data_IF_007761629229
#
_entry.id   IF_007761629229
#
_cell.length_a   1.000
_cell.length_b   1.000
_cell.length_c   1.000
_cell.angle_alpha   90.00
_cell.angle_beta   90.00
_cell.angle_gamma   90.00
#
_symmetry.space_group_name_H-M   'P 1'
#
loop_
_entity.id
_entity.type
_entity.pdbx_description
1 polymer ?
#
# COMPACT_ATOMS: atom_id res chain seq x y z
N UNK A 1 28.42 -14.16 -18.97
CA UNK A 1 27.59 -13.21 -17.54
C UNK A 1 26.93 -14.17 -16.81
N UNK A 2 26.55 -14.83 -17.54
CA UNK A 2 25.34 -16.20 -17.12
C UNK A 2 25.97 -17.11 -16.07
N UNK A 3 26.99 -17.46 -15.67
CA UNK A 3 27.73 -17.97 -14.66
C UNK A 3 27.94 -17.50 -13.80
N UNK A 4 27.68 -16.01 -13.22
CA UNK A 4 28.36 -15.02 -12.23
C UNK A 4 26.36 -15.10 -11.45
N UNK A 5 25.44 -14.62 -12.50
CA UNK A 5 24.24 -14.50 -11.62
C UNK A 5 23.80 -15.73 -11.22
N UNK A 6 23.66 -17.18 -11.79
CA UNK A 6 23.53 -18.26 -11.09
C UNK A 6 24.55 -18.79 -9.72
N UNK A 7 25.80 -17.95 -9.21
CA UNK A 7 26.36 -17.86 -8.34
C UNK A 7 25.83 -17.24 -7.20
N UNK A 8 25.38 -16.08 -7.45
CA UNK A 8 24.78 -14.93 -7.06
C UNK A 8 23.09 -15.20 -5.84
N UNK A 9 22.27 -16.17 -6.66
CA UNK A 9 21.20 -16.96 -6.76
C UNK A 9 21.85 -17.82 -4.98
N UNK A 10 22.67 -18.99 -5.49
CA UNK A 10 22.87 -19.72 -4.55
C UNK A 10 23.07 -19.41 -2.84
N UNK A 11 23.92 -18.44 -3.25
CA UNK A 11 24.77 -17.83 -1.74
C UNK A 11 23.14 -17.40 -0.59
N UNK A 12 22.75 -16.60 -1.63
CA UNK A 12 21.51 -15.75 -0.98
C UNK A 12 20.44 -16.93 -0.56
N UNK A 13 20.04 -17.33 -1.47
CA UNK A 13 19.16 -18.56 -1.20
C UNK A 13 19.70 -19.39 0.09
N UNK A 14 21.09 -19.75 0.50
CA UNK A 14 21.42 -20.46 1.68
C UNK A 14 21.39 -19.68 2.79
N UNK A 15 21.69 -18.10 2.42
CA UNK A 15 21.29 -17.10 3.55
C UNK A 15 19.96 -17.12 4.07
N UNK A 16 19.37 -16.82 3.47
CA UNK A 16 17.74 -16.91 3.39
C UNK A 16 17.24 -17.66 4.09
N UNK A 17 17.90 -19.71 3.98
CA UNK A 17 16.80 -20.86 4.35
C UNK A 17 17.69 -20.39 5.93
N UNK A 18 19.29 -20.18 6.36
CA UNK A 18 19.93 -20.04 7.38
C UNK A 18 19.24 -19.31 8.17
N UNK A 19 18.61 -18.32 7.70
CA UNK A 19 18.21 -16.59 8.26
C UNK A 19 16.72 -17.68 8.87
N UNK A 20 15.85 -18.16 7.86
CA UNK A 20 14.28 -18.50 8.62
C UNK A 20 14.41 -19.35 9.42
N UNK A 21 15.62 -20.67 9.41
CA UNK A 21 15.29 -21.52 10.36
C UNK A 21 15.76 -20.39 11.67
N UNK A 22 16.97 -19.80 12.17
CA UNK A 22 17.30 -19.20 13.00
C UNK A 22 15.95 -18.37 13.71
N UNK A 23 15.46 -17.45 12.47
CA UNK A 23 13.85 -16.47 12.93
C UNK A 23 13.00 -17.79 13.60
N UNK A 24 12.51 -19.01 12.74
CA UNK A 24 11.67 -19.87 13.37
C UNK A 24 11.60 -20.31 14.64
N UNK A 25 13.17 -20.44 15.32
CA UNK A 25 13.78 -21.18 16.30
C UNK A 25 14.09 -22.70 16.14
N UNK A 26 14.26 -23.33 14.78
CA UNK A 26 14.67 -24.42 14.24
C UNK A 26 16.21 -24.10 15.10
N UNK A 27 16.63 -23.69 14.28
CA UNK A 27 18.59 -23.38 14.85
C UNK A 27 18.12 -22.37 15.92
N UNK A 28 18.46 -22.41 17.72
CA UNK A 28 18.52 -21.97 18.45
C UNK A 28 19.64 -21.26 18.88
N UNK A 29 18.98 -20.16 19.81
CA UNK A 29 20.63 -19.33 20.18
C UNK A 29 21.54 -20.03 20.69
N UNK A 30 22.87 -19.93 20.50
CA UNK A 30 23.96 -21.04 21.20
C UNK A 30 24.05 -22.29 20.08
N UNK A 31 23.10 -22.08 19.34
CA UNK A 31 23.42 -23.74 18.40
C UNK A 31 24.84 -23.76 17.81
N UNK A 32 25.06 -24.68 17.10
CA UNK A 32 25.91 -24.50 16.22
C UNK A 32 25.83 -24.70 15.32
N UNK A 33 26.06 -24.06 14.05
CA UNK A 33 25.47 -24.24 12.85
C UNK A 33 26.10 -25.20 12.02
N UNK A 34 25.97 -25.96 10.93
CA UNK A 34 26.75 -27.20 10.23
C UNK A 34 28.20 -26.01 9.71
N UNK A 35 29.20 -27.32 9.27
CA UNK A 35 30.18 -26.75 8.84
C UNK A 35 30.22 -26.02 7.22
N UNK A 36 31.32 -25.58 7.21
CA UNK A 36 31.16 -24.76 5.58
C UNK A 36 30.88 -26.35 4.96
N UNK A 37 31.31 -27.54 5.14
CA UNK A 37 31.84 -28.42 4.73
C UNK A 37 30.71 -29.28 4.17
N UNK A 38 29.40 -29.55 5.43
CA UNK A 38 28.32 -29.83 5.33
C UNK A 38 27.07 -28.73 4.85
N UNK A 39 27.35 -27.71 5.05
CA UNK A 39 26.66 -26.94 4.09
C UNK A 39 26.90 -26.78 2.21
N UNK A 40 28.01 -27.04 2.64
CA UNK A 40 28.49 -27.09 0.26
C UNK A 40 28.28 -28.51 0.04
N UNK A 41 28.01 -29.40 0.84
CA UNK A 41 27.06 -30.82 0.88
C UNK A 41 25.98 -30.43 0.91
N UNK A 42 25.11 -30.17 1.40
CA UNK A 42 23.73 -30.24 1.42
C UNK A 42 23.22 -29.15 0.39
N UNK A 43 24.08 -28.11 0.31
CA UNK A 43 22.90 -27.24 -0.64
C UNK A 43 23.80 -27.36 -2.72
N UNK A 44 24.67 -28.03 -2.71
CA UNK A 44 25.39 -27.89 -3.48
C UNK A 44 26.31 -27.13 -4.38
N UNK A 45 27.00 -26.38 -3.54
CA UNK A 45 27.39 -25.20 -3.31
C UNK A 45 28.81 -25.10 -3.14
N UNK A 46 29.76 -24.12 -4.02
CA UNK A 46 31.11 -24.35 -3.40
C UNK A 46 31.35 -23.44 -1.92
N UNK A 47 32.59 -24.13 -1.44
CA UNK A 47 32.59 -23.21 0.15
C UNK A 47 32.95 -21.81 -0.20
N UNK A 48 33.48 -21.44 -0.98
CA UNK A 48 33.37 -19.74 -1.16
C UNK A 48 31.98 -19.13 -1.10
N UNK A 49 31.36 -19.76 -2.14
CA UNK A 49 29.37 -19.67 -1.84
C UNK A 49 29.20 -19.78 -0.24
N UNK A 50 29.17 -20.74 0.16
CA UNK A 50 29.09 -20.51 2.02
C UNK A 50 29.80 -19.83 2.57
N UNK A 51 30.84 -19.50 2.65
CA UNK A 51 31.36 -18.61 3.46
C UNK A 51 30.66 -16.93 2.93
N UNK A 52 30.47 -16.74 1.93
CA UNK A 52 29.77 -15.21 1.79
C UNK A 52 28.09 -15.36 2.38
N UNK A 53 27.23 -16.65 2.03
CA UNK A 53 26.39 -16.30 2.90
C UNK A 53 26.63 -16.48 4.68
N UNK A 54 27.58 -16.73 4.75
CA UNK A 54 27.98 -16.60 6.59
C UNK A 54 28.57 -15.69 6.89
N UNK A 55 29.45 -14.91 5.94
CA UNK A 55 30.11 -13.39 6.38
C UNK A 55 28.50 -12.54 6.51
N UNK A 56 27.34 -12.87 5.81
CA UNK A 56 26.08 -11.63 5.28
C UNK A 56 25.41 -12.29 6.61
N UNK A 57 25.02 -13.71 7.18
CA UNK A 57 24.92 -13.34 8.26
C UNK A 57 25.40 -12.86 9.69
N UNK A 58 26.48 -13.65 9.46
CA UNK A 58 27.56 -12.49 10.49
C UNK A 58 27.45 -11.15 10.85
N UNK A 59 27.53 -10.77 9.40
CA UNK A 59 27.38 -8.90 8.95
C UNK A 59 26.21 -8.26 9.99
N UNK A 60 25.00 -9.34 9.48
CA UNK A 60 23.80 -8.84 9.81
C UNK A 60 23.28 -9.36 11.51
N UNK A 61 24.54 -9.84 11.92
CA UNK A 61 24.32 -10.06 14.13
C UNK A 61 23.55 -11.53 14.21
N UNK A 62 22.82 -12.49 12.98
CA UNK A 62 22.56 -13.72 12.97
C UNK A 62 23.56 -14.76 13.56
N UNK A 63 24.53 -15.04 13.35
CA UNK A 63 25.87 -15.62 13.67
C UNK A 63 27.11 -15.14 13.91
N UNK A 64 28.05 -15.90 14.96
CA UNK A 64 28.50 -15.58 15.37
C UNK A 64 30.65 -16.57 15.11
N UNK A 65 31.39 -16.24 14.60
CA UNK A 65 32.57 -17.32 14.52
C UNK A 65 33.28 -17.05 15.79
N UNK A 66 33.34 -18.58 16.51
CA UNK A 66 34.60 -19.16 17.28
C UNK A 66 35.83 -19.44 16.74
N UNK A 67 36.77 -19.13 16.72
CA UNK A 67 38.06 -19.37 16.33
C UNK A 67 38.25 -21.06 16.28
N UNK A 68 38.70 -22.15 15.79
CA UNK A 68 38.47 -23.42 16.47
C UNK A 68 37.34 -24.01 16.99
N UNK A 69 36.55 -23.35 16.88
CA UNK A 69 35.12 -23.88 17.54
C UNK A 69 34.04 -24.46 16.23
N UNK A 70 34.02 -23.00 15.25
CA UNK A 70 32.69 -22.89 14.81
C UNK A 70 32.13 -21.81 14.67
N UNK A 71 30.97 -21.73 13.80
CA UNK A 71 30.06 -20.74 14.01
C UNK A 71 28.52 -21.19 14.77
N UNK A 72 27.99 -20.23 15.30
CA UNK A 72 27.14 -20.45 16.17
C UNK A 72 26.03 -19.27 16.06
N UNK A 73 25.24 -19.71 16.64
CA UNK A 73 23.97 -18.40 16.50
C UNK A 73 23.94 -17.84 17.19
N UNK A 74 23.43 -16.44 17.21
CA UNK A 74 23.95 -15.00 18.28
C UNK A 74 22.40 -15.24 19.48
N UNK A 75 22.89 -15.14 20.52
CA UNK A 75 22.06 -14.78 21.45
C UNK A 75 21.21 -13.76 20.92
N UNK A 76 21.66 -12.83 20.25
CA UNK A 76 21.21 -11.30 19.58
C UNK A 76 20.18 -11.94 18.58
N UNK A 77 20.31 -12.70 18.06
CA UNK A 77 19.57 -13.23 17.22
C UNK A 77 17.99 -13.46 17.25
N UNK A 78 17.93 -13.93 18.60
CA UNK A 78 16.34 -14.04 19.14
C UNK A 78 15.98 -12.78 20.08
N UNK A 79 16.89 -12.14 20.46
CA UNK A 79 16.63 -10.96 21.60
C UNK A 79 17.40 -9.57 21.41
N UNK A 80 16.03 -8.69 20.50
CA UNK A 80 15.98 -7.44 20.37
C UNK A 80 17.33 -6.92 19.49
N UNK A 81 17.56 -6.91 18.37
CA UNK A 81 18.23 -6.80 17.58
C UNK A 81 16.44 -5.81 16.74
N UNK A 82 15.93 -5.04 17.44
CA UNK A 82 15.24 -4.23 17.28
C UNK A 82 16.18 -3.43 16.11
N UNK A 83 15.86 -3.39 15.10
CA UNK A 83 16.81 -2.23 14.07
C UNK A 83 16.53 -1.31 14.16
N UNK A 84 15.02 -0.95 15.08
CA UNK A 84 14.18 0.75 14.97
C UNK A 84 14.18 1.04 13.89
N UNK A 85 13.85 0.10 12.59
CA UNK A 85 13.73 0.61 11.66
C UNK A 85 11.93 -0.34 11.40
N UNK A 86 11.59 0.73 10.39
CA UNK A 86 10.03 0.27 10.40
C UNK A 86 9.87 0.85 8.63
N UNK A 87 9.58 0.06 7.82
CA UNK A 87 9.06 0.30 6.09
C UNK A 87 7.51 0.62 6.38
N UNK A 88 7.63 2.02 5.33
CA UNK A 88 6.50 2.79 4.81
C UNK A 88 6.60 2.29 3.42
N UNK A 89 5.46 1.54 3.32
CA UNK A 89 5.19 1.25 1.43
C UNK A 89 3.83 2.09 1.07
N UNK A 90 4.21 2.73 0.21
CA UNK A 90 2.83 3.66 -0.44
C UNK A 90 2.99 3.58 -1.73
N UNK A 91 1.81 4.16 -2.55
CA UNK A 91 1.68 3.89 -3.43
C UNK A 91 1.96 5.31 -4.25
N UNK A 92 2.30 6.49 -3.50
CA UNK A 92 2.64 7.92 -3.82
C UNK A 92 3.79 8.29 -2.43
N UNK A 93 4.43 8.99 -2.41
CA UNK A 93 5.51 9.99 -1.52
C UNK A 93 4.94 11.01 -1.16
N UNK A 94 4.94 11.76 -2.31
CA UNK A 94 4.76 13.16 -2.29
C UNK A 94 3.53 14.09 -2.67
N UNK A 95 2.50 13.37 -3.60
CA UNK A 95 1.21 13.52 -3.93
C UNK A 95 0.41 13.48 -2.61
N UNK A 96 -0.93 14.61 -2.49
CA UNK A 96 -1.84 14.14 -1.96
C UNK A 96 -2.05 14.01 -0.49
N UNK A 97 -2.58 12.96 -0.27
CA UNK A 97 -2.96 12.90 1.27
C UNK A 97 -1.68 11.87 1.65
N UNK A 98 -0.37 11.84 1.25
CA UNK A 98 0.50 10.79 1.94
C UNK A 98 1.22 11.38 2.81
N UNK A 99 1.80 12.72 2.57
CA UNK A 99 2.26 13.63 3.71
C UNK A 99 2.00 13.12 4.70
N UNK A 100 0.69 13.72 5.13
CA UNK A 100 -0.12 13.78 6.28
C UNK A 100 -0.16 12.49 7.35
N UNK A 101 -0.16 11.05 6.24
CA UNK A 101 -0.64 10.01 7.09
C UNK A 101 1.06 9.17 6.92
N UNK A 102 1.81 9.70 6.58
CA UNK A 102 3.48 9.84 7.00
C UNK A 102 3.84 10.74 7.94
N UNK A 103 3.31 11.34 8.66
CA UNK A 103 3.23 12.43 9.61
C UNK A 103 2.30 12.14 10.85
N UNK A 104 1.46 11.48 10.24
CA UNK A 104 0.72 10.43 11.58
C UNK A 104 1.62 8.85 11.89
N UNK A 105 2.27 8.48 10.95
CA UNK A 105 3.05 7.01 11.10
C UNK A 105 4.35 7.63 11.60
N UNK A 106 4.87 9.12 11.35
CA UNK A 106 6.16 9.19 12.23
C UNK A 106 6.23 9.62 13.50
N UNK A 107 4.91 10.38 13.92
CA UNK A 107 4.30 10.98 15.10
C UNK A 107 4.58 9.79 16.53
N UNK A 108 4.24 8.66 15.62
CA UNK A 108 3.86 7.52 17.19
C UNK A 108 4.99 7.02 17.12
N UNK A 109 5.91 6.54 15.82
CA UNK A 109 7.25 5.67 15.44
C UNK A 109 8.24 6.43 16.09
N UNK A 110 8.66 7.78 15.94
CA UNK A 110 10.05 8.50 16.26
C UNK A 110 9.90 8.80 17.87
N UNK A 111 8.57 8.91 18.51
CA UNK A 111 8.46 9.20 19.98
C UNK A 111 9.09 7.59 20.66
N UNK A 112 9.31 6.63 19.85
CA UNK A 112 9.99 5.70 20.26
C UNK A 112 10.96 5.36 20.23
N UNK A 113 12.04 6.05 19.42
CA UNK A 113 13.52 5.98 18.48
C UNK A 113 13.03 4.74 17.49
N UNK A 114 11.52 4.40 16.73
CA UNK A 114 11.94 4.11 15.35
C UNK A 114 12.13 4.86 14.37
N UNK A 115 13.12 4.30 13.50
CA UNK A 115 13.44 5.19 12.02
C UNK A 115 12.74 4.59 10.99
N UNK A 116 12.21 5.43 10.02
CA UNK A 116 10.86 5.21 8.92
C UNK A 116 12.35 4.89 7.60
N UNK A 117 12.24 3.75 6.64
CA UNK A 117 12.13 3.42 5.56
C UNK A 117 10.97 3.88 4.80
N UNK A 118 11.27 4.86 3.50
CA UNK A 118 10.42 5.34 2.66
C UNK A 118 10.34 4.67 1.48
N UNK A 119 9.17 3.66 0.56
CA UNK A 119 9.44 3.15 -0.32
C UNK A 119 8.20 3.45 -1.33
N UNK A 120 8.18 3.80 -2.41
CA UNK A 120 7.51 4.74 -3.10
C UNK A 120 6.63 3.50 -4.57
N UNK A 121 5.62 2.59 -4.33
CA UNK A 121 5.45 1.75 -5.52
C UNK A 121 5.09 2.43 -6.66
N UNK A 122 4.42 3.63 -6.74
CA UNK A 122 3.81 4.27 -7.80
C UNK A 122 2.47 3.67 -8.61
N UNK A 123 1.91 3.13 -7.31
CA UNK A 123 0.47 1.99 -7.47
C UNK A 123 1.10 0.83 -8.40
N UNK A 124 2.26 0.52 -8.84
CA UNK A 124 2.70 -0.95 -9.86
C UNK A 124 3.12 -1.85 -8.32
N UNK A 125 2.06 -3.03 -8.92
CA UNK A 125 2.28 -4.49 -8.03
C UNK A 125 3.97 -5.17 -8.69
N UNK A 126 4.35 -4.72 -9.58
CA UNK A 126 5.82 -4.91 -10.20
C UNK A 126 7.09 -4.27 -9.03
N UNK A 127 6.79 -3.11 -8.96
CA UNK A 127 7.33 -2.56 -7.58
C UNK A 127 7.44 -2.14 -6.65
N UNK A 128 6.06 -2.63 -6.04
CA UNK A 128 5.48 -3.37 -4.42
C UNK A 128 6.42 -4.80 -4.59
N UNK A 129 6.29 -5.76 -5.05
CA UNK A 129 6.97 -7.06 -5.05
C UNK A 129 8.77 -6.98 -4.54
N UNK A 130 8.92 -5.63 -5.83
CA UNK A 130 10.48 -5.56 -5.72
C UNK A 130 11.04 -4.50 -4.49
N UNK A 131 9.62 -3.74 -4.23
CA UNK A 131 9.94 -3.02 -2.64
C UNK A 131 10.38 -4.05 -1.28
N UNK A 132 9.40 -5.14 -1.48
CA UNK A 132 9.35 -6.10 -0.29
C UNK A 132 10.55 -6.88 -0.46
N UNK A 133 10.89 -7.56 -2.02
CA UNK A 133 12.30 -8.08 -2.15
C UNK A 133 13.39 -7.41 -1.63
N UNK A 134 13.41 -6.19 -1.63
CA UNK A 134 14.48 -5.58 -1.09
C UNK A 134 14.37 -5.20 0.27
N UNK A 135 13.21 -5.33 1.11
CA UNK A 135 13.02 -4.85 2.16
C UNK A 135 13.23 -6.25 3.28
N UNK A 136 13.05 -7.32 2.36
CA UNK A 136 13.66 -8.70 2.91
C UNK A 136 15.05 -8.86 3.50
N UNK A 137 15.46 -8.26 2.17
CA UNK A 137 17.20 -7.85 2.77
C UNK A 137 17.43 -7.08 3.88
N UNK A 138 16.67 -6.28 4.14
CA UNK A 138 16.92 -5.33 5.25
C UNK A 138 16.47 -5.54 6.92
N UNK A 139 17.58 -4.99 8.16
CA UNK A 139 16.83 -5.44 8.88
C UNK A 139 15.84 -4.46 9.43
N UNK A 140 14.78 -4.43 9.60
CA UNK A 140 13.48 -3.99 9.36
C UNK A 140 12.50 -4.70 10.74
N UNK A 141 11.75 -3.93 11.70
CA UNK A 141 11.02 -4.67 12.74
C UNK A 141 10.17 -4.86 12.26
N UNK A 142 8.93 -4.04 11.29
CA UNK A 142 7.99 -4.08 11.12
C UNK A 142 7.27 -3.53 9.14
N UNK A 143 6.45 -3.37 8.63
CA UNK A 143 5.72 -3.16 7.57
C UNK A 143 4.59 -2.59 7.76
N UNK A 144 4.39 -0.89 7.62
CA UNK A 144 3.07 -0.61 7.20
C UNK A 144 3.01 -0.38 5.72
N UNK A 145 1.84 -0.82 4.69
CA UNK A 145 1.91 -0.96 3.19
C UNK A 145 0.27 -0.41 2.70
N UNK A 146 0.47 0.15 2.12
CA UNK A 146 -0.58 0.32 0.99
C UNK A 146 -0.23 -0.34 0.10
N UNK A 147 -1.07 -1.53 -0.62
CA UNK A 147 -1.28 -2.33 -1.23
C UNK A 147 -1.19 -1.65 -3.04
N UNK A 148 -0.99 -1.88 -3.83
CA UNK A 148 -0.78 -1.38 -5.06
C UNK A 148 -1.55 -2.01 -5.68
N UNK A 149 -2.72 -1.92 -6.48
CA UNK A 149 -4.28 -2.20 -7.21
C UNK A 149 -4.25 -3.16 -6.31
N UNK A 150 -5.27 -2.95 -5.23
CA UNK A 150 -5.44 -3.56 -4.29
C UNK A 150 -6.82 -4.70 -4.59
N UNK A 151 -7.46 -3.78 -5.60
CA UNK A 151 -8.77 -4.56 -6.25
C UNK A 151 -8.43 -5.94 -7.13
N UNK A 152 -6.97 -5.80 -7.14
CA UNK A 152 -6.77 -6.96 -8.52
C UNK A 152 -6.12 -8.11 -7.98
N UNK A 153 -6.21 -9.24 -8.06
CA UNK A 153 -5.11 -10.56 -7.41
C UNK A 153 -3.96 -10.02 -6.98
N UNK A 154 -3.24 -10.35 -6.05
CA UNK A 154 -2.15 -10.16 -5.86
C UNK A 154 -1.28 -11.47 -6.52
N UNK A 155 -0.37 -11.29 -7.04
CA UNK A 155 0.43 -12.18 -7.52
C UNK A 155 1.59 -12.62 -7.21
N UNK A 156 2.38 -11.35 -5.99
CA UNK A 156 3.17 -11.84 -4.93
C UNK A 156 3.26 -12.39 -3.16
N UNK A 157 2.26 -12.76 -3.51
CA UNK A 157 1.91 -13.58 -1.66
C UNK A 157 3.02 -14.21 -1.59
N UNK A 158 4.52 -14.99 -2.09
CA UNK A 158 5.10 -15.60 -1.31
C UNK A 158 6.01 -14.47 -1.09
N UNK A 159 6.03 -13.31 -0.52
CA UNK A 159 6.63 -12.59 -0.65
C UNK A 159 6.00 -11.51 0.79
N UNK A 160 4.58 -12.02 1.38
CA UNK A 160 4.09 -11.46 2.37
C UNK A 160 4.04 -12.82 3.16
N UNK A 161 4.02 -14.06 2.30
CA UNK A 161 3.90 -15.06 3.41
C UNK A 161 5.91 -15.26 4.12
N UNK A 162 6.73 -14.96 3.25
CA UNK A 162 7.93 -14.69 3.77
C UNK A 162 7.91 -13.58 5.21
N UNK A 163 7.52 -12.82 4.53
CA UNK A 163 7.07 -11.54 5.86
C UNK A 163 6.71 -12.05 7.40
N UNK A 164 5.56 -13.36 6.92
CA UNK A 164 5.10 -14.01 8.21
C UNK A 164 6.36 -15.12 8.71
N UNK A 165 6.97 -15.69 7.71
CA UNK A 165 8.01 -16.80 8.26
C UNK A 165 9.46 -16.28 8.81
N UNK A 166 9.39 -14.77 8.52
CA UNK A 166 10.75 -14.25 9.21
C UNK A 166 9.86 -13.22 10.32
N UNK A 167 8.26 -13.60 11.12
CA UNK A 167 8.17 -13.03 11.49
C UNK A 167 8.18 -11.59 12.18
N UNK A 168 8.03 -10.54 10.74
CA UNK A 168 8.41 -9.39 10.62
C UNK A 168 6.74 -9.02 10.34
N UNK A 169 6.05 -8.08 11.21
CA UNK A 169 4.70 -8.17 11.14
C UNK A 169 4.59 -6.77 10.26
N UNK A 170 3.64 -6.75 9.59
CA UNK A 170 2.99 -5.81 8.73
C UNK A 170 1.79 -5.46 8.72
N UNK A 171 1.00 -3.90 8.91
CA UNK A 171 -0.04 -3.89 8.28
C UNK A 171 -0.57 -3.33 7.33
N UNK A 172 -1.64 -3.52 6.63
CA UNK A 172 -2.06 -2.90 5.44
C UNK A 172 -3.10 -1.74 5.98
N UNK A 173 -3.00 -0.25 5.25
CA UNK A 173 -3.53 0.69 5.38
C UNK A 173 -4.12 1.20 3.93
N UNK A 174 -5.26 2.40 3.89
CA UNK A 174 -6.01 2.32 2.65
C UNK A 174 -6.75 1.18 1.84
N UNK A 175 -6.44 0.16 1.99
CA UNK A 175 -6.83 -1.15 1.41
C UNK A 175 -6.15 -2.25 1.69
N UNK A 176 -6.59 -3.45 1.43
CA UNK A 176 -5.60 -4.78 1.23
C UNK A 176 -6.35 -5.09 0.16
N UNK A 177 -6.05 -6.75 0.14
CA UNK A 177 -5.94 -7.84 -1.01
C UNK A 177 -6.98 -8.75 -0.76
N UNK A 178 -8.05 -8.77 -1.20
CA UNK A 178 -9.08 -10.24 -1.02
C UNK A 178 -8.70 -11.18 -0.35
N UNK A 179 -7.39 -11.97 -0.85
CA UNK A 179 -6.37 -13.08 -0.41
C UNK A 179 -6.04 -12.84 1.12
N UNK A 180 -5.87 -11.90 1.64
CA UNK A 180 -5.26 -11.26 3.10
C UNK A 180 -6.19 -10.77 3.76
N UNK A 181 -7.43 -10.34 3.77
CA UNK A 181 -8.32 -9.72 4.52
C UNK A 181 -8.41 -10.04 5.83
N UNK A 182 -8.13 -11.11 6.29
CA UNK A 182 -7.43 -11.52 7.61
C UNK A 182 -6.46 -10.55 8.21
N UNK A 183 -5.70 -10.63 7.38
CA UNK A 183 -4.32 -9.90 8.09
C UNK A 183 -4.67 -8.36 8.78
N UNK A 184 -4.18 -7.79 9.84
CA UNK A 184 -3.96 -6.71 10.05
C UNK A 184 -4.09 -5.37 8.96
N UNK A 185 -5.19 -4.59 9.62
CA UNK A 185 -5.79 -3.43 8.38
C UNK A 185 -6.00 -2.38 9.14
N UNK A 186 -5.80 -0.94 8.81
CA UNK A 186 -6.52 0.18 8.71
C UNK A 186 -7.05 0.85 7.89
N UNK A 187 -8.18 0.99 7.76
CA UNK A 187 -9.46 0.97 6.89
C UNK A 187 -9.94 2.24 7.21
N UNK A 188 -10.37 3.30 5.81
CA UNK A 188 -11.65 3.88 5.91
C UNK A 188 -13.09 3.33 5.26
N UNK A 189 -14.16 4.01 5.81
CA UNK A 189 -15.36 2.90 5.41
C UNK A 189 -15.68 4.17 3.94
N UNK A 190 -15.15 3.37 3.36
CA UNK A 190 -15.17 3.80 1.41
C UNK A 190 -16.37 3.63 1.11
N UNK A 191 -17.50 2.53 1.40
CA UNK A 191 -18.47 2.12 1.41
C UNK A 191 -19.55 3.55 1.71
N UNK A 192 -19.57 3.77 2.87
CA UNK A 192 -20.45 5.05 3.65
C UNK A 192 -19.73 6.12 3.22
N UNK A 193 -18.35 6.54 2.66
CA UNK A 193 -18.32 7.50 2.68
C UNK A 193 -18.89 7.48 1.04
N UNK A 194 -18.73 6.86 0.21
CA UNK A 194 -19.34 6.96 -0.94
C UNK A 194 -21.13 7.38 -1.11
N UNK A 195 -21.77 5.90 -0.35
CA UNK A 195 -22.94 6.34 0.18
C UNK A 195 -23.39 7.83 0.71
N UNK A 196 -22.70 8.52 1.63
CA UNK A 196 -22.51 9.53 2.14
C UNK A 196 -22.97 11.28 1.58
N UNK A 197 -21.73 11.02 0.20
CA UNK A 197 -21.48 11.58 -0.78
C UNK A 197 -22.59 12.13 -2.08
N UNK A 198 -23.24 10.58 -2.37
CA UNK A 198 -23.86 10.84 -3.09
C UNK A 198 -25.35 11.28 -2.67
N UNK A 199 -25.77 10.26 -1.21
CA UNK A 199 -27.14 10.99 -0.44
C UNK A 199 -27.27 12.62 -0.39
N UNK A 200 -26.27 13.33 0.33
CA UNK A 200 -26.49 14.55 -0.15
C UNK A 200 -26.47 15.49 -1.11
N UNK A 201 -25.95 14.87 -2.17
CA UNK A 201 -26.84 15.60 -3.99
C UNK A 201 -28.05 14.86 -3.67
N UNK A 202 -28.53 13.78 -3.88
CA UNK A 202 -29.91 13.83 -3.60
C UNK A 202 -30.88 14.80 -3.07
N UNK A 203 -30.44 14.36 -1.79
CA UNK A 203 -30.83 15.51 -0.49
C UNK A 203 -30.80 17.32 -1.10
N UNK A 204 -30.53 17.59 -2.15
CA UNK A 204 -30.55 18.83 -2.74
C UNK A 204 -30.99 18.73 -4.17
N UNK A 205 -31.67 17.89 -4.82
CA UNK A 205 -32.36 17.35 -5.74
C UNK A 205 -31.76 17.32 -6.84
N UNK A 206 -30.83 16.67 -7.09
CA UNK A 206 -29.86 16.16 -8.56
C UNK A 206 -30.38 14.78 -8.58
N UNK A 207 -30.83 14.73 -9.97
CA UNK A 207 -31.55 13.67 -10.68
C UNK A 207 -30.58 12.93 -11.43
N UNK A 208 -29.35 13.66 -12.29
CA UNK A 208 -28.75 13.02 -13.15
C UNK A 208 -27.18 13.07 -12.23
N UNK A 209 -27.08 11.80 -12.17
CA UNK A 209 -25.96 12.13 -11.16
C UNK A 209 -24.99 11.39 -12.06
N UNK A 210 -23.76 11.64 -12.70
CA UNK A 210 -22.50 10.44 -12.41
C UNK A 210 -21.72 10.35 -11.29
N UNK A 211 -20.28 9.26 -11.92
CA UNK A 211 -20.01 8.67 -11.04
C UNK A 211 -18.30 8.93 -11.57
N UNK A 212 -16.97 9.12 -11.16
CA UNK A 212 -15.88 8.66 -11.01
C UNK A 212 -15.11 7.56 -10.53
N UNK A 213 -15.05 6.82 -10.87
CA UNK A 213 -14.38 5.71 -9.49
C UNK A 213 -13.46 5.27 -10.46
N UNK A 214 -12.52 4.63 -9.57
CA UNK A 214 -10.60 4.09 -9.23
C UNK A 214 -11.25 2.43 -9.50
N UNK A 215 -10.71 1.86 -10.88
CA UNK A 215 -11.22 0.53 -11.16
C UNK A 215 -10.31 -0.22 -10.16
N UNK A 216 -9.08 -0.33 -10.30
CA UNK A 216 -7.75 -0.99 -9.65
C UNK A 216 -7.56 -0.81 -8.43
N UNK A 217 -8.46 -0.32 -7.31
CA UNK A 217 -8.16 -0.06 -6.09
C UNK A 217 -9.51 -0.50 -5.41
N UNK A 218 -9.81 -1.03 -4.10
CA UNK A 218 -10.90 -1.09 -3.16
C UNK A 218 -11.58 0.37 -2.70
N UNK A 219 -10.72 0.86 -2.42
CA UNK A 219 -11.58 2.31 -2.57
C UNK A 219 -12.45 2.88 -3.55
N UNK A 220 -12.18 2.70 -4.23
CA UNK A 220 -12.98 3.11 -6.03
C UNK A 220 -14.28 2.18 -5.75
N UNK A 221 -13.27 0.71 -5.64
CA UNK A 221 -14.88 0.33 -5.63
C UNK A 221 -15.69 0.07 -4.46
N UNK A 222 -15.57 0.42 -3.18
CA UNK A 222 -16.12 1.08 -2.20
C UNK A 222 -16.94 1.94 -2.17
N UNK A 223 -16.21 3.27 -3.22
CA UNK A 223 -17.16 4.55 -2.96
C UNK A 223 -18.12 4.21 -4.17
N UNK A 224 -17.46 3.45 -4.99
CA UNK A 224 -18.82 3.18 -6.15
C UNK A 224 -20.38 2.31 -5.63
N UNK A 225 -19.91 1.09 -4.86
CA UNK A 225 -21.03 0.43 -3.89
C UNK A 225 -21.70 1.39 -3.54
N UNK A 226 -21.23 2.20 -2.57
CA UNK A 226 -21.87 3.11 -2.01
C UNK A 226 -22.78 4.03 -2.84
N UNK A 227 -22.21 4.70 -3.47
CA UNK A 227 -22.98 5.36 -4.43
C UNK A 227 -24.34 4.87 -5.14
N UNK A 228 -24.18 3.48 -5.81
CA UNK A 228 -25.44 2.47 -6.24
C UNK A 228 -26.44 2.38 -5.00
N UNK A 229 -25.68 2.41 -4.21
CA UNK A 229 -26.84 1.93 -2.50
C UNK A 229 -27.55 3.09 -2.45
N UNK A 230 -27.09 4.43 -2.28
CA UNK A 230 -28.01 5.72 -2.49
C UNK A 230 -29.05 6.52 -3.29
N UNK A 231 -28.11 5.71 -4.69
CA UNK A 231 -29.44 5.89 -6.11
C UNK A 231 -30.42 5.00 -5.87
N UNK A 232 -30.65 3.88 -5.36
CA UNK A 232 -31.17 2.22 -4.93
C UNK A 232 -32.11 2.77 -4.10
N UNK A 233 -31.57 3.50 -3.18
CA UNK A 233 -32.70 3.88 -1.82
C UNK A 233 -33.31 5.52 -2.07
N UNK A 234 -32.80 6.33 -2.98
CA UNK A 234 -33.48 7.24 -3.77
C UNK A 234 -35.09 6.74 -4.42
N UNK A 235 -34.45 5.57 -5.07
CA UNK A 235 -35.63 4.62 -5.95
C UNK A 235 -35.19 5.59 -7.59
N UNK A 236 -34.01 6.31 -7.54
CA UNK A 236 -33.11 6.53 -8.42
C UNK A 236 -32.68 5.47 -9.50
N UNK A 237 -32.91 4.92 -10.97
CA UNK A 237 -32.29 4.23 -11.76
C UNK A 237 -30.78 4.45 -11.92
N UNK A 238 -29.73 3.23 -11.74
CA UNK A 238 -28.53 3.06 -11.95
C UNK A 238 -28.51 3.08 -13.48
N UNK A 239 -27.63 3.62 -13.94
CA UNK A 239 -27.24 3.53 -15.32
C UNK A 239 -25.55 3.62 -15.49
N UNK A 240 -25.07 2.26 -16.03
CA UNK A 240 -23.94 2.52 -16.11
C UNK A 240 -23.38 3.06 -17.25
N UNK A 241 -23.86 3.80 -17.95
CA UNK A 241 -22.99 4.60 -18.99
C UNK A 241 -23.36 6.22 -18.64
N UNK A 242 -23.26 6.53 -17.51
CA UNK A 242 -23.19 7.87 -16.12
C UNK A 242 -22.08 7.46 -15.60
N UNK A 243 -20.94 6.56 -15.01
CA UNK A 243 -20.26 6.23 -14.56
C UNK A 243 -19.26 5.66 -15.12
N UNK A 244 -17.85 6.54 -15.12
CA UNK A 244 -16.19 6.84 -15.96
C UNK A 244 -15.60 6.21 -14.89
N UNK A 245 -15.05 4.87 -15.34
CA UNK A 245 -14.48 4.06 -14.54
C UNK A 245 -12.17 4.31 -15.41
N UNK A 246 -11.57 4.78 -14.41
CA UNK A 246 -10.40 4.62 -14.73
C UNK A 246 -9.58 3.94 -13.93
N UNK A 247 -8.48 3.64 -14.12
CA UNK A 247 -7.39 2.69 -13.80
C UNK A 247 -6.19 4.14 -13.13
N UNK A 248 -4.81 3.19 -12.53
CA UNK A 248 -3.75 4.19 -12.58
C UNK A 248 -2.84 4.58 -13.72
N UNK A 249 -3.07 3.98 -14.37
CA UNK A 249 -2.17 4.28 -16.13
C UNK A 249 -3.10 5.99 -16.51
N UNK A 250 -4.20 5.63 -16.90
CA UNK A 250 -5.23 6.93 -17.33
C UNK A 250 -5.94 7.61 -16.19
N UNK A 251 -5.13 7.57 -15.26
CA UNK A 251 -6.05 8.66 -14.28
C UNK A 251 -6.37 9.77 -14.91
N UNK A 252 -5.23 10.40 -15.50
CA UNK A 252 -4.69 12.00 -15.86
C UNK A 252 -6.10 12.27 -17.11
N UNK A 253 -6.42 10.97 -17.97
CA UNK A 253 -6.95 11.65 -19.40
C UNK A 253 -8.34 10.93 -19.52
N UNK A 254 -8.74 9.93 -18.86
CA UNK A 254 -9.92 9.03 -18.91
C UNK A 254 -10.98 9.57 -18.01
N UNK A 255 -10.96 10.21 -16.76
CA UNK A 255 -12.12 10.85 -16.43
C UNK A 255 -12.23 12.29 -16.94
N UNK A 256 -11.22 13.15 -17.43
CA UNK A 256 -11.48 13.86 -18.56
C UNK A 256 -12.75 14.04 -19.39
N UNK A 257 -12.31 12.93 -20.57
CA UNK A 257 -13.14 12.54 -21.64
C UNK A 257 -13.96 11.98 -21.40
N UNK A 258 -14.45 11.08 -20.38
CA UNK A 258 -15.41 10.19 -19.57
C UNK A 258 -16.36 11.27 -19.78
N UNK A 259 -16.04 12.15 -18.78
CA UNK A 259 -17.37 13.13 -18.18
C UNK A 259 -17.95 14.15 -18.97
N UNK A 260 -16.90 14.63 -20.26
CA UNK A 260 -17.34 15.67 -20.91
C UNK A 260 -18.11 14.71 -22.16
N UNK A 261 -17.67 12.84 -22.22
CA UNK A 261 -18.42 12.53 -23.14
C UNK A 261 -19.92 12.15 -22.62
N UNK A 262 -20.00 12.37 -21.46
CA UNK A 262 -21.54 11.89 -20.58
C UNK A 262 -22.27 13.53 -20.78
N UNK A 263 -21.53 14.53 -20.48
CA UNK A 263 -22.08 15.85 -20.33
C UNK A 263 -22.49 15.91 -21.90
N UNK A 264 -21.95 15.50 -22.85
CA UNK A 264 -22.64 16.15 -24.24
C UNK A 264 -23.71 15.09 -24.90
N UNK A 265 -23.65 14.07 -23.98
CA UNK A 265 -24.98 13.14 -24.65
C UNK A 265 -26.13 12.68 -23.95
N UNK A 266 -25.68 12.85 -22.42
CA UNK A 266 -26.98 13.19 -21.50
C UNK A 266 -27.18 13.64 -20.76
N UNK A 267 -28.00 14.80 -20.15
CA UNK A 267 -28.21 14.82 -19.08
C UNK A 267 -27.46 15.10 -17.60
N UNK A 268 -26.94 15.59 -17.43
CA UNK A 268 -25.96 15.84 -16.44
C UNK A 268 -26.41 17.11 -15.36
N UNK A 269 -26.09 17.10 -13.83
CA UNK A 269 -26.52 18.19 -12.81
C UNK A 269 -25.98 17.65 -11.91
N UNK A 270 -24.83 16.58 -11.62
CA UNK A 270 -24.00 16.28 -10.73
C UNK A 270 -23.07 15.27 -10.80
N UNK A 271 -22.01 15.08 -10.40
CA UNK A 271 -20.93 14.62 -10.32
C UNK A 271 -19.97 14.12 -8.88
N UNK A 272 -20.39 12.91 -8.51
CA UNK A 272 -19.53 12.05 -7.47
C UNK A 272 -18.56 12.32 -7.96
N UNK A 273 -16.97 12.66 -7.22
CA UNK A 273 -15.47 12.04 -8.09
C UNK A 273 -14.86 11.10 -7.01
N UNK A 274 -14.39 10.23 -7.78
CA UNK A 274 -13.62 9.46 -6.80
C UNK A 274 -12.67 10.07 -5.46
N UNK A 275 -11.90 11.27 -5.91
CA UNK A 275 -11.42 11.93 -5.26
C UNK A 275 -11.29 13.63 -5.34
N UNK A 276 -11.07 14.32 -4.42
CA UNK A 276 -10.75 15.90 -4.92
C UNK A 276 -9.75 16.16 -5.90
N UNK A 277 -8.82 15.56 -6.14
CA UNK A 277 -7.49 15.51 -7.24
C UNK A 277 -8.73 15.04 -8.76
N UNK A 278 -9.47 14.13 -8.44
CA UNK A 278 -10.26 14.06 -9.55
C UNK A 278 -11.41 14.98 -10.00
N UNK A 279 -12.21 15.48 -8.77
CA UNK A 279 -12.94 16.48 -8.98
C UNK A 279 -12.20 17.86 -9.88
N UNK A 280 -11.27 18.13 -9.41
CA UNK A 280 -10.48 19.13 -10.25
C UNK A 280 -10.44 18.99 -11.59
N UNK A 281 -9.66 17.55 -12.24
CA UNK A 281 -9.60 17.34 -13.71
C UNK A 281 -11.17 17.66 -13.98
N UNK A 282 -12.09 17.02 -13.31
CA UNK A 282 -13.77 17.41 -14.01
C UNK A 282 -14.71 18.47 -14.00
N UNK A 283 -13.91 19.69 -13.11
CA UNK A 283 -14.32 20.80 -13.12
C UNK A 283 -13.57 21.58 -14.23
N UNK A 284 -12.56 21.17 -15.26
CA UNK A 284 -11.93 21.27 -15.68
C UNK A 284 -12.24 21.27 -17.27
N UNK A 285 -12.84 19.74 -17.12
CA UNK A 285 -13.71 18.96 -18.00
C UNK A 285 -14.68 19.80 -18.60
N UNK A 286 -15.66 20.64 -17.30
CA UNK A 286 -16.85 20.79 -17.75
C UNK A 286 -16.69 22.17 -18.42
N UNK A 287 -15.46 22.80 -17.66
CA UNK A 287 -15.67 24.17 -17.89
C UNK A 287 -15.00 24.60 -19.90
N UNK A 288 -14.32 23.51 -20.09
CA UNK A 288 -13.85 23.43 -21.27
C UNK A 288 -15.52 23.41 -22.37
N UNK A 289 -16.39 23.29 -21.78
CA UNK A 289 -17.60 22.67 -22.41
C UNK A 289 -18.73 23.99 -21.85
N UNK A 290 -18.13 25.11 -21.63
CA UNK A 290 -18.76 26.63 -21.30
C UNK A 290 -19.87 25.98 -20.16
N UNK A 291 -19.91 24.91 -18.99
CA UNK A 291 -20.70 24.79 -18.07
C UNK A 291 -20.23 24.98 -16.96
N UNK A 292 -20.95 26.05 -16.38
CA UNK A 292 -21.01 26.66 -14.63
C UNK A 292 -20.95 25.38 -13.59
N UNK A 293 -19.92 25.77 -12.36
CA UNK A 293 -20.03 24.67 -11.86
C UNK A 293 -19.95 26.08 -10.47
N UNK A 294 -21.11 25.60 -9.41
CA UNK A 294 -21.92 24.64 -9.62
C UNK A 294 -23.39 24.88 -9.92
N UNK A 295 -23.53 25.91 -10.45
CA UNK A 295 -25.01 26.44 -11.43
C UNK A 295 -25.27 25.57 -12.18
N UNK A 296 -24.75 24.98 -13.37
CA UNK A 296 -25.20 23.77 -14.21
C UNK A 296 -25.09 22.47 -13.86
N UNK A 297 -23.95 22.27 -12.92
CA UNK A 297 -22.81 20.89 -12.37
C UNK A 297 -22.55 21.16 -11.18
N UNK A 298 -23.11 20.44 -10.37
CA UNK A 298 -22.62 20.18 -8.68
C UNK A 298 -21.56 19.41 -9.04
N UNK A 299 -20.23 19.74 -7.81
CA UNK A 299 -19.04 18.73 -8.23
C UNK A 299 -19.05 18.46 -6.93
N UNK A 300 -19.03 16.93 -6.31
CA UNK A 300 -18.60 16.53 -4.88
C UNK A 300 -17.10 15.80 -5.24
N UNK A 301 -16.16 15.25 -4.23
CA UNK A 301 -15.17 14.81 -4.09
C UNK A 301 -14.87 14.31 -2.25
N UNK A 302 -13.38 13.84 -2.46
CA UNK A 302 -13.34 12.67 -1.55
C UNK A 302 -11.89 13.21 -1.02
N UNK A 303 -11.58 13.06 0.49
CA UNK A 303 -10.05 13.22 1.11
C UNK A 303 -10.12 14.61 1.62
N UNK A 304 -11.23 16.09 1.54
CA UNK A 304 -10.63 16.86 1.57
C UNK A 304 -9.51 17.52 1.96
N UNK A 305 -8.76 17.58 0.58
CA UNK A 305 -7.50 17.60 0.30
C UNK A 305 -7.38 19.53 0.24
N UNK A 306 -6.43 19.89 1.09
CA UNK A 306 -6.01 21.26 1.25
C UNK A 306 -6.22 22.21 0.15
N UNK A 307 -5.26 21.45 -1.53
CA UNK A 307 -5.51 22.36 -2.06
C UNK A 307 -6.84 22.94 -2.97
N UNK A 308 -7.71 21.94 -2.89
CA UNK A 308 -9.32 22.21 -3.32
C UNK A 308 -9.58 23.39 -2.25
N UNK A 309 -9.38 23.53 -1.47
CA UNK A 309 -10.01 24.75 -0.82
C UNK A 309 -9.24 26.05 -0.99
N UNK A 310 -8.26 25.98 -1.54
CA UNK A 310 -7.47 27.11 -1.96
C UNK A 310 -7.29 28.09 -3.02
N UNK A 311 -8.55 26.78 -4.33
CA UNK A 311 -9.08 27.27 -5.10
C UNK A 311 -10.17 28.49 -4.90
N UNK A 312 -10.75 29.39 -5.93
CA UNK A 312 -11.83 29.93 -5.87
C UNK A 312 -13.23 28.93 -5.67
N UNK A 313 -13.10 28.17 -5.95
CA UNK A 313 -14.21 26.77 -5.29
C UNK A 313 -14.26 26.49 -4.36
N UNK A 314 -14.88 26.04 -3.01
CA UNK A 314 -14.85 25.09 -2.39
C UNK A 314 -15.78 23.94 -2.57
N UNK A 315 -14.92 23.09 -2.55
CA UNK A 315 -15.34 21.91 -2.92
C UNK A 315 -15.77 21.37 -2.11
N UNK A 316 -17.17 20.30 -1.90
CA UNK A 316 -17.61 19.89 -1.15
C UNK A 316 -17.08 18.31 -1.25
N UNK A 317 -16.54 17.81 0.17
CA UNK A 317 -15.67 16.51 0.15
C UNK A 317 -16.19 15.82 1.42
N UNK A 318 -15.75 14.76 1.25
CA UNK A 318 -15.70 13.56 2.63
C UNK A 318 -14.27 13.75 3.48
N UNK A 319 -14.20 14.19 4.32
CA UNK A 319 -13.22 14.25 4.96
C UNK A 319 -12.29 12.72 5.42
N UNK A 320 -11.28 12.69 4.62
CA UNK A 320 -10.02 11.74 5.30
C UNK A 320 -9.33 12.01 6.63
N UNK A 321 -9.36 11.12 7.41
CA UNK A 321 -9.07 11.41 8.79
C UNK A 321 -7.14 11.02 8.48
N UNK A 322 -6.40 11.63 7.62
CA UNK A 322 -4.98 11.45 7.00
C UNK A 322 -3.87 10.75 8.16
N UNK A 323 -4.15 12.08 9.11
CA UNK A 323 -2.71 11.55 10.19
C UNK A 323 -3.38 10.57 11.16
N UNK A 324 -4.63 10.38 11.64
CA UNK A 324 -5.23 9.31 12.36
C UNK A 324 -5.46 8.16 11.79
N UNK A 325 -5.25 7.51 10.69
CA UNK A 325 -5.10 6.72 10.05
C UNK A 325 -3.58 6.15 10.23
N UNK A 326 -2.73 7.29 9.90
CA UNK A 326 -0.92 6.78 10.35
C UNK A 326 -0.80 6.63 11.40
N UNK A 327 -1.23 7.07 12.78
CA UNK A 327 -0.67 7.17 14.09
C UNK A 327 -1.71 5.38 14.66
N UNK A 328 -2.85 5.24 14.21
CA UNK A 328 -3.72 4.14 14.35
C UNK A 328 -2.96 2.67 13.70
N UNK A 329 -1.82 2.85 12.34
CA UNK A 329 -1.15 1.99 11.65
C UNK A 329 0.18 1.44 12.18
N UNK A 330 0.37 3.03 12.96
CA UNK A 330 1.88 2.88 13.56
C UNK A 330 1.46 1.73 15.53
N UNK A 331 0.36 2.17 15.81
CA UNK A 331 0.09 1.89 16.98
C UNK A 331 -0.04 0.08 16.83
N UNK A 332 -1.23 -0.33 15.94
CA UNK A 332 -1.70 -1.79 15.15
C UNK A 332 -0.27 -2.74 14.72
N UNK A 333 0.68 -1.63 14.24
CA UNK A 333 1.97 -2.49 14.25
C UNK A 333 2.34 -3.30 15.04
N UNK A 334 2.67 -2.07 16.58
CA UNK A 334 3.29 -2.01 17.60
C UNK A 334 2.77 -3.00 18.04
N UNK A 335 1.41 -3.60 17.80
CA UNK A 335 0.95 -4.84 18.85
C UNK A 335 0.51 -6.38 17.91
N UNK A 336 1.08 -6.31 17.16
CA UNK A 336 1.29 -7.55 16.28
C UNK A 336 2.51 -8.00 16.48
#
# INVERSE_FOLDING_TARGET
MAANEGKQLKYFQLMEDLKAQILSGEIQAGDKLPSENELSAAYGISRQTVRKALQMLQNMGYIYAEHGRGTFCSELARHTHTSKNIAVVTTYLSDYIFPRVIAGIDSVLTSQGYSIILKNTRNSRSNEAKCLEELLQKDIDGVIIEPSKSQIFCKHTNLYDKLDEYNIPYVFIQGCFEQMKDKPQVLIDDYKGGYMITKYLIELGHKHIAGVFKADDMQGQNRHKGYVRALQEAGMPYDPDMVVWFYTEDRKIHPYEGIQNIAKNKELDAVVCYNDQNAMGVIRALEALDLKIPEDVSITGYDNFYMANQSDFRLTSIMHPQEKLGEMAAELLKSC
#
